data_IF_152982640745
#
_entry.id   IF_152982640745
#
_cell.length_a   1.000
_cell.length_b   1.000
_cell.length_c   1.000
_cell.angle_alpha   90.00
_cell.angle_beta   90.00
_cell.angle_gamma   90.00
#
_symmetry.space_group_name_H-M   'P 1'
#
loop_
_entity.id
_entity.type
_entity.pdbx_description
1 polymer ?
#
# COMPACT_ATOMS: atom_id res chain seq x y z
N UNK A 1 -13.25 6.24 -23.99
CA UNK A 1 -13.45 5.43 -22.72
C UNK A 1 -12.19 3.92 -23.59
N UNK A 2 -10.64 4.29 -23.49
CA UNK A 2 -9.91 2.93 -23.51
C UNK A 2 -10.17 2.16 -22.72
N UNK A 3 -10.65 0.41 -23.21
CA UNK A 3 -10.93 -0.38 -22.58
C UNK A 3 -9.11 -1.18 -22.19
N UNK A 4 -8.86 -0.77 -21.38
CA UNK A 4 -7.59 -1.32 -20.45
C UNK A 4 -7.98 -2.74 -20.80
N UNK A 5 -6.99 -3.66 -22.10
CA UNK A 5 -6.81 -4.80 -21.55
C UNK A 5 -6.49 -6.05 -20.35
N UNK A 6 -8.00 -6.47 -20.05
CA UNK A 6 -7.42 -7.09 -18.25
C UNK A 6 -6.25 -8.03 -18.12
N UNK A 7 -5.24 -8.04 -19.19
CA UNK A 7 -4.27 -8.49 -19.28
C UNK A 7 -2.88 -7.68 -19.01
N UNK A 8 -2.76 -6.39 -18.78
CA UNK A 8 -1.69 -5.99 -18.93
C UNK A 8 -1.23 -4.48 -17.65
N UNK A 9 -0.32 -5.14 -16.44
CA UNK A 9 -0.64 -4.26 -15.05
C UNK A 9 0.24 -3.31 -15.52
N UNK A 10 0.10 -1.95 -15.66
CA UNK A 10 0.99 -0.86 -16.13
C UNK A 10 1.46 -0.10 -15.10
N UNK A 11 0.41 0.00 -13.36
CA UNK A 11 0.52 0.95 -12.84
C UNK A 11 0.43 0.07 -11.95
N UNK A 12 1.12 0.23 -10.43
CA UNK A 12 1.07 -0.52 -8.93
C UNK A 12 0.83 0.81 -8.21
N UNK A 13 -0.16 0.23 -7.01
CA UNK A 13 0.12 1.04 -6.18
C UNK A 13 0.19 0.23 -4.90
N UNK A 14 1.41 0.17 -4.08
CA UNK A 14 1.66 -0.29 -2.71
C UNK A 14 0.99 0.32 -1.48
N UNK A 15 0.58 -0.19 -0.62
CA UNK A 15 -0.42 1.02 0.32
C UNK A 15 0.61 0.03 1.82
N UNK A 16 0.83 0.72 2.53
CA UNK A 16 1.26 0.13 3.99
C UNK A 16 0.22 0.97 5.02
N UNK A 17 -0.59 0.24 5.76
CA UNK A 17 -1.96 0.85 6.49
C UNK A 17 -0.94 1.33 7.59
N UNK A 18 -1.47 2.74 8.23
CA UNK A 18 -1.17 2.88 9.70
C UNK A 18 -2.38 4.05 9.97
N UNK A 19 -2.71 4.19 11.28
CA UNK A 19 -3.67 5.26 11.41
C UNK A 19 -3.23 6.37 11.95
N UNK A 20 -1.43 6.70 12.39
CA UNK A 20 -1.12 8.07 12.40
C UNK A 20 0.02 8.61 10.85
N UNK A 21 0.24 7.15 10.43
CA UNK A 21 0.77 7.49 9.09
C UNK A 21 0.15 5.80 8.38
N UNK A 22 -0.30 6.35 6.70
CA UNK A 22 -0.37 5.65 6.17
C UNK A 22 0.72 5.67 4.79
N UNK A 23 1.47 4.72 4.38
CA UNK A 23 2.69 4.96 3.46
C UNK A 23 1.86 4.46 1.99
N UNK A 24 2.80 5.27 1.11
CA UNK A 24 2.05 4.52 -0.52
C UNK A 24 2.93 4.99 -1.02
N UNK A 25 3.10 4.03 -2.43
CA UNK A 25 3.79 4.71 -3.43
C UNK A 25 3.43 3.73 -4.77
N UNK A 26 3.41 4.79 -5.32
CA UNK A 26 2.65 4.38 -7.07
C UNK A 26 4.21 3.72 -7.97
N UNK A 27 4.00 2.74 -8.27
CA UNK A 27 5.46 2.55 -9.37
C UNK A 27 4.79 1.76 -10.47
N UNK A 28 5.67 1.63 -11.78
CA UNK A 28 5.68 1.47 -13.19
C UNK A 28 6.25 0.33 -13.18
N UNK A 29 6.33 -0.98 -13.49
CA UNK A 29 7.15 -1.72 -13.80
C UNK A 29 7.86 -1.42 -15.23
N UNK A 30 9.06 -1.67 -15.00
CA UNK A 30 10.14 -1.96 -16.32
C UNK A 30 10.25 -3.23 -16.69
N UNK A 31 11.20 -3.39 -18.19
CA UNK A 31 11.48 -4.85 -18.09
C UNK A 31 12.47 -5.43 -17.22
N UNK A 32 13.16 -4.29 -16.61
CA UNK A 32 14.13 -4.94 -15.37
C UNK A 32 13.97 -3.94 -13.92
N UNK A 33 13.20 -3.99 -13.32
CA UNK A 33 12.70 -3.44 -11.89
C UNK A 33 11.25 -2.72 -11.98
N UNK A 34 11.84 -1.18 -11.77
CA UNK A 34 10.61 -0.40 -11.68
C UNK A 34 10.87 0.94 -10.97
N UNK A 35 9.99 2.07 -11.80
CA UNK A 35 10.24 3.31 -11.52
C UNK A 35 8.72 3.61 -10.45
N UNK A 36 9.21 4.53 -9.78
CA UNK A 36 8.19 5.45 -8.62
C UNK A 36 7.95 6.53 -9.09
N UNK A 37 6.97 6.73 -9.52
CA UNK A 37 5.73 8.14 -9.88
C UNK A 37 5.80 8.33 -8.96
N UNK A 38 5.67 8.41 -7.76
CA UNK A 38 4.95 8.85 -7.02
C UNK A 38 4.98 8.15 -5.33
N UNK A 39 5.51 8.68 -4.33
CA UNK A 39 5.22 7.83 -3.10
C UNK A 39 5.04 9.13 -1.79
N UNK A 40 5.14 8.67 -0.75
CA UNK A 40 4.56 9.72 0.24
C UNK A 40 3.89 8.82 1.27
N UNK A 41 3.26 9.88 2.64
CA UNK A 41 2.63 9.25 3.22
C UNK A 41 1.46 10.18 3.53
N UNK A 42 0.21 9.55 3.64
CA UNK A 42 -1.16 10.27 4.01
C UNK A 42 -0.85 10.34 5.76
N UNK A 43 -0.74 11.58 6.48
CA UNK A 43 -0.92 11.53 7.99
C UNK A 43 -1.98 11.90 8.74
N UNK A 44 -1.91 11.74 10.20
CA UNK A 44 -3.54 12.24 10.81
C UNK A 44 -2.56 12.25 11.66
N UNK A 45 -3.78 13.61 12.41
CA UNK A 45 -3.63 13.89 13.66
C UNK A 45 -3.95 13.37 15.02
N UNK A 46 -3.25 13.11 15.80
CA UNK A 46 -3.77 12.28 17.27
C UNK A 46 -4.57 13.11 17.61
N UNK A 47 -4.43 14.40 17.79
CA UNK A 47 -5.96 15.07 18.45
C UNK A 47 -7.26 15.25 18.12
N UNK A 48 -7.46 14.67 16.34
CA UNK A 48 -8.45 14.49 15.96
C UNK A 48 -9.27 13.32 16.30
N UNK A 49 -10.67 13.19 16.62
CA UNK A 49 -11.36 12.06 16.36
C UNK A 49 -10.93 10.90 15.37
N UNK A 50 -11.17 9.58 15.99
CA UNK A 50 -10.78 8.30 15.28
C UNK A 50 -11.84 8.51 14.00
N UNK A 51 -13.01 9.16 13.81
CA UNK A 51 -13.53 9.45 12.36
C UNK A 51 -12.91 10.26 11.96
N UNK A 52 -12.44 11.53 12.18
CA UNK A 52 -11.82 12.73 11.61
C UNK A 52 -10.54 11.94 10.73
N UNK A 53 -10.02 11.00 11.77
CA UNK A 53 -8.25 10.73 10.86
C UNK A 53 -8.83 9.79 9.82
N UNK A 54 -10.02 8.54 10.29
CA UNK A 54 -10.51 7.71 9.29
C UNK A 54 -10.85 8.40 7.59
N UNK A 55 -11.69 9.66 8.29
CA UNK A 55 -12.33 10.58 6.99
C UNK A 55 -11.06 11.00 6.06
N UNK A 56 -10.14 11.26 6.61
CA UNK A 56 -8.45 12.04 6.34
C UNK A 56 -8.01 11.07 5.64
N UNK A 57 -7.76 9.82 5.77
CA UNK A 57 -7.32 8.59 4.65
C UNK A 57 -7.94 8.33 3.82
N UNK A 58 -9.17 7.85 3.90
CA UNK A 58 -10.18 7.83 2.64
C UNK A 58 -10.02 9.20 1.73
N UNK A 59 -10.42 10.15 1.99
CA UNK A 59 -10.54 11.28 1.27
C UNK A 59 -9.22 11.78 0.26
N UNK A 60 -8.07 11.41 1.50
CA UNK A 60 -6.89 11.69 0.64
C UNK A 60 -6.30 10.62 -0.11
N UNK A 61 -6.63 9.12 0.20
CA UNK A 61 -6.32 8.24 -0.46
C UNK A 61 -7.53 7.96 -2.33
N UNK A 62 -8.58 8.49 -1.49
CA UNK A 62 -9.18 8.45 -2.57
C UNK A 62 -8.55 9.44 -4.07
N UNK A 63 -8.38 10.75 -3.50
CA UNK A 63 -7.81 11.43 -4.54
C UNK A 63 -6.45 10.86 -4.92
N UNK A 64 -5.49 10.42 -4.42
CA UNK A 64 -4.62 10.06 -5.10
C UNK A 64 -5.06 8.42 -6.10
N UNK A 65 -6.20 7.97 -5.86
CA UNK A 65 -6.56 6.88 -6.56
C UNK A 65 -7.03 7.57 -7.82
N UNK A 66 -7.73 8.64 -7.95
CA UNK A 66 -8.52 9.36 -9.17
C UNK A 66 -7.18 10.14 -9.43
N UNK A 67 -6.15 10.88 -9.19
CA UNK A 67 -4.81 11.31 -10.04
C UNK A 67 -4.00 10.45 -11.04
N UNK A 68 -3.65 9.29 -10.19
CA UNK A 68 -3.19 7.64 -10.72
C UNK A 68 -3.15 6.71 -11.16
N UNK A 69 -4.78 6.77 -11.05
CA UNK A 69 -5.02 5.70 -11.59
C UNK A 69 -4.45 4.01 -11.89
N UNK A 70 -4.54 3.36 -10.47
CA UNK A 70 -3.31 2.29 -10.52
C UNK A 70 -4.20 0.93 -10.77
N UNK A 71 -4.01 0.27 -11.87
CA UNK A 71 -4.12 -0.64 -12.36
C UNK A 71 -4.29 -2.27 -11.04
N UNK A 72 -3.89 -1.27 -10.08
CA UNK A 72 -3.72 -2.54 -9.12
C UNK A 72 -3.01 -2.08 -7.80
N UNK A 73 -3.50 -2.30 -6.72
CA UNK A 73 -3.12 -1.84 -4.91
C UNK A 73 -2.71 -3.56 -4.46
N UNK A 74 -1.73 -3.06 -3.90
CA UNK A 74 -1.59 -4.13 -3.30
C UNK A 74 -0.88 -3.74 -1.37
N UNK A 75 -1.58 -4.47 -0.73
CA UNK A 75 -1.41 -4.22 0.69
C UNK A 75 -0.87 -5.61 1.03
N UNK A 76 0.23 -5.29 1.93
CA UNK A 76 0.50 -6.43 3.27
C UNK A 76 -0.74 -6.95 4.06
N UNK A 77 -0.51 -8.13 3.84
CA UNK A 77 -1.48 -8.90 4.80
C UNK A 77 -0.62 -8.71 6.50
N UNK A 78 -1.44 -8.52 7.42
CA UNK A 78 -1.23 -8.26 8.67
C UNK A 78 -1.12 -9.69 9.55
N UNK A 79 -0.26 -9.41 10.22
CA UNK A 79 -0.04 -10.31 11.21
C UNK A 79 -0.71 -9.78 12.60
N UNK A 80 -1.42 -10.36 12.94
CA UNK A 80 -2.52 -10.08 14.41
C UNK A 80 -1.51 -9.74 15.27
N UNK A 81 -0.82 -8.84 16.18
CA UNK A 81 0.10 -9.66 17.17
C UNK A 81 -1.37 -8.96 18.33
N UNK A 82 -1.56 -10.56 18.73
CA UNK A 82 -2.51 -10.41 20.67
C UNK A 82 -1.82 -9.64 21.33
N UNK A 83 -0.62 -9.29 21.73
CA UNK A 83 -0.50 -8.42 22.34
C UNK A 83 -1.15 -7.06 22.70
N UNK A 84 -1.46 -6.60 21.67
CA UNK A 84 -2.00 -5.35 21.39
C UNK A 84 -3.11 -5.23 20.66
N UNK A 85 -4.57 -5.84 21.14
CA UNK A 85 -5.37 -6.06 20.59
C UNK A 85 -6.48 -4.60 20.16
N UNK A 86 -6.07 -3.55 20.99
CA UNK A 86 -6.47 -2.19 20.48
C UNK A 86 -6.01 -1.70 18.91
N UNK A 87 -4.33 -1.91 19.14
CA UNK A 87 -3.70 -1.43 17.84
C UNK A 87 -3.97 -2.14 16.74
N UNK A 88 -4.64 -3.68 16.97
CA UNK A 88 -4.99 -4.45 15.75
C UNK A 88 -6.28 -3.79 15.36
N UNK A 89 -7.30 -3.69 16.14
CA UNK A 89 -8.79 -2.95 16.04
C UNK A 89 -8.63 -1.77 15.15
N UNK A 90 -7.66 -0.92 15.60
CA UNK A 90 -7.70 0.20 15.02
C UNK A 90 -6.93 0.31 13.48
N UNK A 91 -6.17 -0.88 13.25
CA UNK A 91 -5.25 -1.05 11.81
C UNK A 91 -6.15 -1.56 11.24
N UNK A 92 -7.36 -2.42 11.58
CA UNK A 92 -8.53 -3.21 11.18
C UNK A 92 -9.13 -1.81 10.26
N UNK A 93 -9.75 -0.91 11.02
CA UNK A 93 -10.20 0.01 10.40
C UNK A 93 -9.63 0.64 9.79
N UNK A 94 -8.75 1.38 9.49
CA UNK A 94 -7.72 1.40 8.65
C UNK A 94 -7.77 1.00 7.27
N UNK A 95 -7.11 -0.25 7.52
CA UNK A 95 -7.36 -1.37 6.09
C UNK A 95 -9.18 -1.37 5.40
N UNK A 96 -9.93 -1.38 6.14
CA UNK A 96 -10.99 -0.80 5.77
C UNK A 96 -11.60 -0.17 5.07
N UNK A 97 -11.03 1.20 5.72
CA UNK A 97 -11.27 2.10 5.03
C UNK A 97 -10.38 2.47 3.14
N UNK A 98 -9.14 1.78 3.55
CA UNK A 98 -8.56 2.20 2.23
C UNK A 98 -9.36 0.51 1.40
N UNK A 99 -9.76 -0.42 1.94
CA UNK A 99 -10.64 -1.18 0.91
C UNK A 99 -12.06 -0.58 0.28
N UNK A 100 -12.26 0.08 1.22
CA UNK A 100 -13.37 1.09 0.63
C UNK A 100 -13.34 2.12 -0.30
N UNK A 101 -11.88 2.91 -0.24
CA UNK A 101 -11.67 4.00 -1.19
C UNK A 101 -11.06 2.90 -2.53
N UNK A 102 -10.59 2.12 -2.46
CA UNK A 102 -10.20 1.35 -3.98
C UNK A 102 -11.72 0.90 -4.12
N UNK A 103 -12.41 0.43 -3.75
CA UNK A 103 -13.63 -0.43 -4.11
C UNK A 103 -14.27 1.12 -4.98
N UNK A 104 -14.71 2.26 -4.19
CA UNK A 104 -15.53 3.62 -4.82
C UNK A 104 -14.62 4.01 -5.87
N UNK A 105 -13.42 3.66 -5.99
CA UNK A 105 -12.73 4.31 -7.39
C UNK A 105 -12.57 3.40 -8.25
N UNK A 106 -12.95 1.97 -7.78
CA UNK A 106 -12.83 0.80 -8.93
C UNK A 106 -11.42 0.28 -9.25
N UNK A 107 -10.42 0.23 -7.90
CA UNK A 107 -9.25 0.10 -7.90
C UNK A 107 -9.67 -1.67 -7.50
N UNK A 108 -8.65 -2.57 -8.06
CA UNK A 108 -8.95 -3.81 -7.23
C UNK A 108 -7.76 -3.88 -6.24
N UNK A 109 -7.93 -4.67 -5.38
CA UNK A 109 -6.99 -4.89 -4.15
C UNK A 109 -6.23 -6.50 -4.45
N UNK A 110 -5.05 -6.65 -3.94
CA UNK A 110 -4.59 -7.65 -3.76
C UNK A 110 -3.69 -8.07 -2.63
N UNK A 111 -3.82 -8.58 -1.66
CA UNK A 111 -2.72 -8.62 -0.65
C UNK A 111 -2.06 -9.19 -0.40
N UNK A 112 -0.61 -9.42 0.07
CA UNK A 112 0.45 -10.10 -0.11
C UNK A 112 1.02 -10.42 1.44
N UNK A 113 1.43 -11.49 1.38
CA UNK A 113 2.28 -11.99 3.28
C UNK A 113 3.16 -11.32 3.13
N UNK A 114 4.02 -10.93 4.36
CA UNK A 114 5.71 -10.27 4.69
C UNK A 114 6.45 -11.29 3.86
N UNK A 115 6.31 -12.69 4.14
CA UNK A 115 7.03 -13.66 4.02
C UNK A 115 7.21 -14.35 2.32
N UNK A 116 6.06 -13.63 1.93
CA UNK A 116 5.98 -13.71 0.08
C UNK A 116 6.96 -12.52 -0.38
N UNK A 117 6.49 -11.21 0.30
CA UNK A 117 7.42 -10.32 -0.80
C UNK A 117 8.99 -10.26 -0.14
N UNK A 118 9.65 -10.85 0.96
CA UNK A 118 10.68 -10.88 1.75
C UNK A 118 11.23 -11.76 0.59
N UNK A 119 10.84 -12.98 0.63
CA UNK A 119 11.18 -14.30 -0.66
C UNK A 119 11.62 -13.85 -2.05
N UNK A 120 10.36 -12.64 -2.67
CA UNK A 120 10.25 -12.87 -3.84
C UNK A 120 11.42 -11.49 -4.10
N UNK A 121 12.04 -10.82 -3.50
CA UNK A 121 12.82 -9.91 -3.19
C UNK A 121 14.41 -10.44 -2.93
N UNK A 122 14.23 -10.96 -2.22
CA UNK A 122 15.66 -11.71 -1.57
C UNK A 122 15.98 -13.15 -1.54
N UNK A 123 15.01 -13.99 -2.45
CA UNK A 123 14.73 -15.70 -1.88
C UNK A 123 15.38 -16.23 -0.66
N UNK A 124 14.67 -15.18 0.02
CA UNK A 124 14.77 -15.81 1.92
C UNK A 124 13.41 -15.05 2.53
N UNK A 125 12.33 -15.68 2.85
CA UNK A 125 11.32 -15.17 3.82
C UNK A 125 11.79 -14.94 5.13
N UNK A 126 13.15 -14.86 5.70
CA UNK A 126 13.65 -14.57 6.98
C UNK A 126 14.35 -13.29 6.53
N UNK A 127 14.66 -12.68 5.45
CA UNK A 127 15.47 -10.94 4.84
C UNK A 127 15.05 -10.15 6.28
N UNK A 128 16.04 -9.72 6.65
CA UNK A 128 15.99 -8.52 7.38
C UNK A 128 15.55 -6.85 6.88
N UNK A 129 14.95 -6.46 7.52
CA UNK A 129 14.96 -5.30 7.16
C UNK A 129 15.87 -4.53 6.30
N UNK A 130 16.60 -4.18 6.45
CA UNK A 130 18.31 -3.33 5.78
C UNK A 130 18.33 -3.98 4.19
N UNK A 131 18.25 -5.39 4.72
CA UNK A 131 18.52 -6.18 3.50
C UNK A 131 17.99 -5.63 2.09
N UNK A 132 16.25 -5.87 2.71
CA UNK A 132 15.03 -5.63 1.49
C UNK A 132 14.92 -4.10 1.30
N UNK A 133 15.43 -3.43 2.24
CA UNK A 133 15.67 -1.78 1.60
C UNK A 133 16.68 -1.66 0.53
N UNK A 134 17.92 -2.58 0.55
CA UNK A 134 18.75 -2.55 0.04
C UNK A 134 18.62 -3.02 -1.63
N UNK A 135 17.63 -3.82 -1.64
CA UNK A 135 16.96 -4.92 -2.67
C UNK A 135 16.15 -4.02 -3.55
N UNK A 136 15.05 -2.86 -2.59
CA UNK A 136 14.27 -2.40 -3.23
C UNK A 136 14.81 -1.35 -3.49
N UNK A 137 16.14 -0.92 -3.46
CA UNK A 137 16.63 0.48 -3.43
C UNK A 137 17.25 0.47 -5.30
N UNK A 138 18.13 -1.10 -5.07
CA UNK A 138 18.44 -1.24 -6.32
C UNK A 138 17.94 -1.58 -7.53
N UNK A 139 16.37 -2.13 -7.29
CA UNK A 139 15.39 -2.96 -8.26
C UNK A 139 15.10 -1.39 -8.83
N UNK A 140 14.77 -0.13 -8.11
CA UNK A 140 14.01 0.61 -8.14
C UNK A 140 14.59 1.70 -8.39
N UNK A 141 15.91 2.01 -8.65
CA UNK A 141 17.44 2.43 -8.89
C UNK A 141 17.00 4.26 -8.25
N UNK A 142 16.54 3.88 -6.81
CA UNK A 142 16.53 5.14 -5.91
C UNK A 142 17.53 5.23 -4.35
#
# INVERSE_FOLDING_TARGET
MISRDMGEIVRVMGIDPGLAKTGFAVVEPLERGGQVCHSGNINTDPEHSLEERLSTIYHELSQLLQQWTPDLMVMEDVFVMKQFPMAAMQLGEVRGVIRLAAKNTGIPISEVKPTEVKSALTGSGRAGKEQIKRVVRRILCI
#
